data_IF_262372575666
#
_entry.id   IF_262372575666
#
_cell.length_a   1.000
_cell.length_b   1.000
_cell.length_c   1.000
_cell.angle_alpha   90.00
_cell.angle_beta   90.00
_cell.angle_gamma   90.00
#
_symmetry.space_group_name_H-M   'P 1'
#
loop_
_entity.id
_entity.type
_entity.pdbx_description
1 polymer ?
#
# COMPACT_ATOMS: atom_id res chain seq x y z
N UNK A 1 86.51 -33.32 27.20
CA UNK A 1 86.24 -33.62 25.74
C UNK A 1 84.67 -33.98 26.13
N UNK A 2 83.74 -32.80 26.12
CA UNK A 2 83.43 -32.14 24.75
C UNK A 2 82.24 -33.70 24.18
N UNK A 3 80.94 -33.75 23.90
CA UNK A 3 80.28 -32.85 23.58
C UNK A 3 79.15 -33.41 23.92
N UNK A 4 77.93 -32.72 24.01
CA UNK A 4 76.18 -32.46 23.48
C UNK A 4 75.42 -33.75 23.63
N UNK A 5 74.35 -33.56 24.04
CA UNK A 5 72.99 -32.89 23.75
C UNK A 5 72.50 -32.90 22.37
N UNK A 6 71.09 -33.84 22.60
CA UNK A 6 70.57 -33.95 21.32
C UNK A 6 68.96 -34.75 21.35
N UNK A 7 68.29 -33.54 22.15
CA UNK A 7 66.77 -33.91 22.53
C UNK A 7 65.95 -33.74 20.86
N UNK A 8 65.08 -34.42 20.56
CA UNK A 8 64.34 -34.27 19.81
C UNK A 8 64.14 -34.78 18.19
N UNK A 9 63.12 -35.32 18.05
CA UNK A 9 61.89 -34.57 17.92
C UNK A 9 60.65 -35.36 17.50
N UNK A 10 59.93 -35.22 18.24
CA UNK A 10 58.24 -36.23 18.05
C UNK A 10 57.82 -35.10 17.18
N UNK A 11 57.76 -35.59 15.56
CA UNK A 11 56.99 -35.31 14.40
C UNK A 11 55.72 -35.19 14.58
N UNK A 12 55.08 -34.10 15.60
CA UNK A 12 53.40 -33.84 15.23
C UNK A 12 53.22 -33.79 13.85
N UNK A 13 52.61 -34.66 13.74
CA UNK A 13 52.04 -34.41 12.00
C UNK A 13 51.00 -33.67 12.01
N UNK A 14 51.17 -32.12 12.10
CA UNK A 14 49.79 -30.93 12.18
C UNK A 14 49.28 -30.52 11.06
N UNK A 15 48.21 -31.68 10.87
CA UNK A 15 47.24 -31.35 9.84
C UNK A 15 46.75 -29.79 9.48
N UNK A 16 47.99 -29.42 8.87
CA UNK A 16 47.29 -28.18 8.04
C UNK A 16 45.58 -28.46 7.75
N UNK A 17 44.83 -27.83 8.28
CA UNK A 17 43.33 -27.64 7.88
C UNK A 17 43.97 -26.18 6.65
N UNK A 18 43.46 -26.96 5.24
CA UNK A 18 43.61 -26.11 4.24
C UNK A 18 42.39 -25.23 4.50
N UNK A 19 42.56 -24.06 4.63
CA UNK A 19 41.21 -22.81 4.18
C UNK A 19 41.11 -23.08 3.16
N UNK A 20 39.93 -23.09 2.87
CA UNK A 20 39.31 -23.27 1.43
C UNK A 20 38.94 -22.12 0.81
N UNK A 21 39.37 -21.03 -0.15
CA UNK A 21 38.76 -20.12 -0.29
C UNK A 21 37.36 -19.91 -1.33
N UNK A 22 36.46 -18.94 -1.27
CA UNK A 22 35.69 -18.67 -2.19
C UNK A 22 36.18 -19.03 -3.85
N UNK A 23 35.53 -19.79 -4.32
CA UNK A 23 36.28 -20.39 -5.76
C UNK A 23 35.19 -19.20 -6.49
N UNK A 24 35.56 -19.30 -7.91
CA UNK A 24 34.18 -18.30 -8.65
C UNK A 24 33.08 -18.94 -8.77
N UNK A 25 33.15 -20.13 -9.47
CA UNK A 25 32.06 -21.04 -9.42
C UNK A 25 30.80 -20.43 -8.10
N UNK A 26 31.68 -21.04 -6.60
CA UNK A 26 30.30 -20.53 -6.12
C UNK A 26 30.16 -19.33 -5.84
N UNK A 27 30.32 -18.19 -6.19
CA UNK A 27 30.43 -16.85 -6.47
C UNK A 27 29.24 -17.02 -7.51
N UNK A 28 29.40 -17.47 -8.52
CA UNK A 28 28.36 -17.29 -9.86
C UNK A 28 27.24 -18.40 -9.54
N UNK A 29 27.26 -19.39 -8.98
CA UNK A 29 25.88 -19.86 -8.84
C UNK A 29 24.93 -19.14 -7.69
N UNK A 30 26.20 -18.37 -6.49
CA UNK A 30 25.24 -17.91 -5.61
C UNK A 30 24.23 -16.47 -6.43
N UNK A 31 25.13 -15.77 -6.86
CA UNK A 31 24.31 -14.84 -7.96
C UNK A 31 23.46 -15.25 -8.80
N UNK A 32 23.24 -16.49 -9.34
CA UNK A 32 22.54 -16.79 -10.61
C UNK A 32 21.51 -17.09 -9.70
N UNK A 33 21.31 -18.18 -8.49
CA UNK A 33 20.34 -18.36 -7.52
C UNK A 33 19.45 -17.04 -6.99
N UNK A 34 20.65 -15.74 -6.50
CA UNK A 34 19.82 -14.75 -6.05
C UNK A 34 18.93 -13.95 -7.09
N UNK A 35 19.67 -13.86 -8.67
CA UNK A 35 18.98 -13.47 -9.98
C UNK A 35 17.49 -14.14 -9.75
N UNK A 36 17.63 -15.15 -10.10
CA UNK A 36 16.17 -16.05 -10.14
C UNK A 36 15.40 -15.71 -8.76
N UNK A 37 15.39 -15.76 -7.44
CA UNK A 37 14.70 -15.11 -6.52
C UNK A 37 14.34 -14.00 -6.73
N UNK A 38 15.09 -13.15 -6.62
CA UNK A 38 14.88 -11.01 -7.03
C UNK A 38 13.89 -11.65 -8.21
N UNK A 39 13.97 -12.18 -9.47
CA UNK A 39 13.10 -12.06 -10.27
C UNK A 39 11.76 -12.37 -9.95
N UNK A 40 11.11 -13.16 -9.06
CA UNK A 40 9.98 -13.63 -8.71
C UNK A 40 9.33 -12.56 -7.07
N UNK A 41 10.22 -12.42 -5.93
CA UNK A 41 10.43 -11.41 -5.36
C UNK A 41 10.31 -10.29 -5.31
N UNK A 42 10.16 -10.02 -6.34
CA UNK A 42 10.04 -8.29 -6.48
C UNK A 42 9.04 -7.98 -6.76
N UNK A 43 8.54 -8.21 -7.97
CA UNK A 43 7.01 -8.34 -8.48
C UNK A 43 6.26 -8.40 -7.29
N UNK A 44 5.90 -9.48 -6.83
CA UNK A 44 5.14 -10.34 -5.87
C UNK A 44 5.33 -9.52 -4.31
N UNK A 45 6.43 -8.51 -4.21
CA UNK A 45 6.24 -8.06 -2.95
C UNK A 45 5.62 -6.45 -3.26
N UNK A 46 5.73 -6.30 -4.58
CA UNK A 46 4.73 -5.13 -5.10
C UNK A 46 3.25 -4.85 -5.15
N UNK A 47 3.24 -6.23 -5.71
CA UNK A 47 1.29 -6.77 -5.75
C UNK A 47 1.20 -6.37 -3.65
N UNK A 48 2.01 -7.21 -2.93
CA UNK A 48 1.59 -7.61 -1.59
C UNK A 48 1.89 -5.82 -1.27
N UNK A 49 2.13 -5.23 -1.39
CA UNK A 49 1.96 -4.03 -1.07
C UNK A 49 0.98 -2.95 -1.34
N UNK A 50 0.54 -2.83 -2.82
CA UNK A 50 -0.60 -2.32 -3.23
C UNK A 50 -1.91 -2.79 -2.65
N UNK A 51 -1.99 -4.13 -2.87
CA UNK A 51 -2.82 -4.86 -1.86
C UNK A 51 -3.21 -4.59 -0.41
N UNK A 52 -1.83 -3.94 0.32
CA UNK A 52 -1.79 -3.19 1.77
C UNK A 52 -2.30 -1.57 1.58
N UNK A 53 -1.87 -1.25 0.60
CA UNK A 53 -2.60 0.12 0.67
C UNK A 53 -4.05 0.30 0.11
N UNK A 54 -4.35 -0.38 -0.46
CA UNK A 54 -6.28 -0.71 -0.68
C UNK A 54 -6.91 -0.84 0.40
N UNK A 55 -6.42 -1.91 1.03
CA UNK A 55 -6.69 -2.15 2.49
C UNK A 55 -6.64 -1.03 3.84
N UNK A 56 -5.50 -0.53 3.23
CA UNK A 56 -5.34 0.96 4.37
C UNK A 56 -6.41 1.82 3.85
N UNK A 57 -6.88 2.21 2.84
CA UNK A 57 -7.81 3.15 1.92
C UNK A 57 -8.67 3.18 2.61
N UNK A 58 -9.45 1.91 2.73
CA UNK A 58 -10.69 1.49 3.00
C UNK A 58 -10.65 1.39 4.60
N UNK A 59 -9.93 1.35 5.52
CA UNK A 59 -9.64 1.07 6.34
C UNK A 59 -9.73 3.14 7.27
N UNK A 60 -9.31 3.33 6.50
CA UNK A 60 -9.00 5.19 6.71
C UNK A 60 -10.37 6.08 6.24
N UNK A 61 -11.36 5.24 5.35
CA UNK A 61 -12.52 5.85 4.53
C UNK A 61 -13.56 4.99 6.26
N UNK A 62 -13.38 3.90 6.51
CA UNK A 62 -14.42 3.49 7.43
C UNK A 62 -14.09 4.03 8.60
N UNK A 63 -13.08 5.03 8.73
CA UNK A 63 -12.52 5.93 10.16
C UNK A 63 -13.21 7.18 9.51
N UNK A 64 -13.45 7.71 9.07
CA UNK A 64 -13.74 9.24 8.43
C UNK A 64 -15.42 8.71 8.42
N UNK A 65 -16.10 8.08 7.78
CA UNK A 65 -17.48 7.61 7.69
C UNK A 65 -18.01 7.58 9.25
N UNK A 66 -16.88 7.19 10.56
CA UNK A 66 -17.36 7.49 11.89
C UNK A 66 -17.57 8.18 12.24
N UNK A 67 -16.09 9.05 11.94
CA UNK A 67 -16.23 10.48 12.31
C UNK A 67 -17.31 12.02 11.75
N UNK A 68 -17.87 11.45 10.30
CA UNK A 68 -18.77 12.03 9.44
C UNK A 68 -20.01 12.07 10.59
N UNK A 69 -20.14 10.71 10.74
CA UNK A 69 -21.54 10.23 11.44
C UNK A 69 -21.52 10.83 13.49
N UNK A 70 -20.25 10.93 13.76
CA UNK A 70 -19.97 11.59 15.17
C UNK A 70 -20.40 13.77 14.86
N UNK A 71 -19.62 13.60 13.79
CA UNK A 71 -19.98 15.49 13.94
C UNK A 71 -21.67 15.58 13.57
N UNK A 72 -22.09 14.72 12.43
CA UNK A 72 -23.37 14.65 12.32
C UNK A 72 -24.93 14.78 13.14
N UNK A 73 -24.21 13.90 14.60
CA UNK A 73 -25.40 13.48 15.14
C UNK A 73 -25.23 14.66 16.39
N UNK A 74 -23.82 15.24 16.10
CA UNK A 74 -23.53 16.38 17.37
C UNK A 74 -24.00 17.78 16.56
N UNK A 75 -24.12 17.69 15.58
CA UNK A 75 -24.07 19.48 14.15
C UNK A 75 -25.86 19.84 13.75
N UNK A 76 -26.35 18.32 14.16
CA UNK A 76 -27.90 17.65 12.90
C UNK A 76 -27.17 17.97 11.39
N UNK A 77 -26.20 18.22 10.96
CA UNK A 77 -25.97 18.46 10.03
C UNK A 77 -24.24 17.52 9.32
N UNK A 78 -24.65 17.28 8.37
CA UNK A 78 -23.32 16.79 7.82
C UNK A 78 -21.99 17.80 7.52
N UNK A 79 -20.58 17.38 7.82
CA UNK A 79 -19.61 18.52 7.68
C UNK A 79 -19.48 18.83 6.00
N UNK A 80 -19.08 20.42 5.99
CA UNK A 80 -18.94 20.75 4.37
C UNK A 80 -17.60 20.13 4.02
N UNK A 81 -16.59 19.73 4.56
CA UNK A 81 -15.45 19.39 4.10
C UNK A 81 -14.53 18.21 4.87
N UNK A 82 -13.80 17.64 5.32
CA UNK A 82 -12.62 16.61 5.83
C UNK A 82 -11.97 17.72 7.21
N UNK A 83 -11.92 18.88 6.51
CA UNK A 83 -11.21 19.88 7.98
C UNK A 83 -12.32 20.13 9.20
N UNK A 84 -13.75 19.96 8.87
CA UNK A 84 -14.81 20.29 9.76
C UNK A 84 -14.33 18.73 11.01
N UNK A 85 -13.90 17.67 10.35
CA UNK A 85 -13.67 16.48 11.21
C UNK A 85 -12.20 16.13 11.74
N UNK A 86 -11.24 16.95 11.81
CA UNK A 86 -9.94 17.14 11.67
C UNK A 86 -9.47 16.26 10.55
N UNK A 87 -9.79 15.66 9.49
CA UNK A 87 -9.07 14.68 8.59
C UNK A 87 -8.61 15.27 7.04
N UNK A 88 -8.33 16.53 7.45
CA UNK A 88 -8.30 17.39 5.91
C UNK A 88 -6.53 17.50 5.64
N UNK A 89 -5.44 16.56 6.42
CA UNK A 89 -4.41 16.46 6.37
C UNK A 89 -4.26 14.63 5.89
N UNK A 90 -4.98 14.31 6.45
CA UNK A 90 -4.59 12.92 5.98
C UNK A 90 -4.56 12.52 4.08
N UNK A 91 -2.94 12.13 4.24
CA UNK A 91 -2.88 11.26 2.90
C UNK A 91 -3.52 9.85 2.41
N UNK A 92 -4.16 9.64 1.31
CA UNK A 92 -4.23 8.30 1.00
C UNK A 92 -2.69 7.81 0.99
N UNK A 93 -2.81 6.28 1.11
CA UNK A 93 -1.19 5.79 0.69
C UNK A 93 -0.79 5.91 -0.23
N UNK A 94 -1.07 6.53 -1.32
CA UNK A 94 -0.35 6.98 -2.86
C UNK A 94 -0.31 8.59 -2.32
N UNK A 95 -0.33 8.97 -1.54
CA UNK A 95 0.38 10.55 -1.05
C UNK A 95 -0.81 11.77 -1.66
N UNK A 96 -1.86 11.09 -2.11
CA UNK A 96 -3.11 11.81 -2.97
C UNK A 96 -4.04 11.87 -1.53
N UNK A 97 -4.24 13.58 -1.66
CA UNK A 97 -5.73 13.48 -0.59
C UNK A 97 -6.96 12.87 -0.85
N UNK A 98 -7.63 12.64 0.24
CA UNK A 98 -8.91 12.02 0.23
C UNK A 98 -10.07 12.78 -0.64
N UNK A 99 -10.86 12.61 -0.96
CA UNK A 99 -12.05 13.22 -1.24
C UNK A 99 -13.43 13.11 -1.00
N UNK A 100 -14.03 14.30 -0.39
CA UNK A 100 -15.19 14.62 0.22
C UNK A 100 -16.10 15.54 -0.41
N UNK A 101 -17.80 15.28 -0.92
CA UNK A 101 -18.13 16.11 -0.90
C UNK A 101 -19.61 16.17 -0.99
N UNK A 102 -19.97 16.83 0.32
CA UNK A 102 -21.36 16.97 0.49
C UNK A 102 -22.57 17.20 -0.39
N UNK A 103 -23.26 16.37 -0.69
CA UNK A 103 -24.36 15.98 -2.19
C UNK A 103 -25.17 17.45 -1.68
N UNK A 104 -25.89 17.16 -0.41
CA UNK A 104 -26.91 18.55 -0.02
C UNK A 104 -26.12 20.11 -0.52
N UNK A 105 -24.72 20.43 -0.05
CA UNK A 105 -24.20 21.63 -0.32
C UNK A 105 -23.24 21.75 -1.99
N UNK A 106 -23.59 20.05 -2.33
CA UNK A 106 -22.52 20.36 -3.90
C UNK A 106 -22.80 21.19 -4.73
N UNK A 107 -22.14 22.02 -5.05
CA UNK A 107 -22.34 23.36 -6.22
C UNK A 107 -22.24 23.19 -7.73
N UNK A 108 -21.59 21.94 -7.65
CA UNK A 108 -21.29 21.34 -8.81
C UNK A 108 -21.82 19.69 -9.13
N UNK A 109 -23.37 19.21 -8.63
CA UNK A 109 -23.90 17.48 -9.24
C UNK A 109 -23.52 17.19 -10.14
N UNK A 110 -22.55 17.62 -11.37
CA UNK A 110 -22.13 16.79 -12.30
C UNK A 110 -20.69 16.06 -11.61
N UNK A 111 -20.45 16.70 -10.71
CA UNK A 111 -19.00 16.07 -9.77
C UNK A 111 -19.33 14.34 -9.16
N UNK A 112 -20.73 14.27 -8.70
CA UNK A 112 -20.75 13.18 -8.10
C UNK A 112 -19.95 12.17 -8.85
N UNK A 113 -19.99 11.17 -7.74
CA UNK A 113 -19.42 9.68 -8.20
C UNK A 113 -20.40 9.23 -8.87
N UNK A 114 -20.69 8.20 -9.98
CA UNK A 114 -21.69 8.06 -10.72
C UNK A 114 -21.81 6.15 -10.84
N UNK A 115 -22.51 5.62 -11.05
CA UNK A 115 -22.36 3.75 -11.28
C UNK A 115 -22.42 4.14 -12.83
N UNK A 116 -22.12 2.79 -13.43
CA UNK A 116 -22.49 2.44 -15.07
C UNK A 116 -23.87 3.05 -15.58
N UNK A 117 -24.66 3.31 -15.01
CA UNK A 117 -25.88 3.56 -15.28
C UNK A 117 -25.55 5.67 -14.93
N UNK A 118 -24.91 6.14 -15.02
CA UNK A 118 -24.52 7.47 -14.50
C UNK A 118 -25.46 8.23 -13.19
N UNK A 119 -26.18 6.99 -13.08
CA UNK A 119 -26.81 7.54 -11.66
C UNK A 119 -25.69 7.55 -10.35
N UNK A 120 -25.78 9.02 -9.40
CA UNK A 120 -25.34 8.86 -8.12
C UNK A 120 -25.18 7.55 -7.34
N UNK A 121 -24.02 7.49 -6.55
CA UNK A 121 -23.28 5.61 -5.77
C UNK A 121 -24.10 6.58 -4.26
N UNK A 122 -24.00 7.48 -3.98
CA UNK A 122 -24.46 7.85 -2.64
C UNK A 122 -25.79 8.87 -2.77
N UNK A 123 -26.54 9.23 -1.91
CA UNK A 123 -27.65 9.82 -1.75
C UNK A 123 -27.38 11.03 -0.42
N UNK A 124 -25.84 11.11 0.21
CA UNK A 124 -25.93 11.53 1.30
C UNK A 124 -24.18 12.71 1.36
N UNK A 125 -23.22 12.19 0.79
CA UNK A 125 -22.13 12.69 0.56
C UNK A 125 -21.21 11.45 -0.54
N UNK A 126 -20.70 11.84 -1.43
CA UNK A 126 -19.16 10.98 -1.50
C UNK A 126 -18.32 11.05 -0.92
N UNK A 127 -17.66 9.95 -0.35
CA UNK A 127 -15.80 9.88 -0.05
C UNK A 127 -15.16 8.74 -0.75
N UNK A 128 -14.36 9.14 -0.57
CA UNK A 128 -12.94 8.48 -1.45
C UNK A 128 -11.75 8.53 -2.12
N UNK A 129 -10.81 7.69 -2.27
CA UNK A 129 -9.27 8.18 -2.17
C UNK A 129 -9.08 8.01 -4.20
N UNK A 130 -8.31 8.53 -4.72
CA UNK A 130 -8.10 8.83 -6.14
C UNK A 130 -7.15 7.72 -6.72
N UNK A 131 -6.69 6.48 -5.83
CA UNK A 131 -5.94 5.51 -5.67
C UNK A 131 -4.42 5.92 -6.61
N UNK A 132 -3.85 5.69 -6.77
CA UNK A 132 -2.27 5.34 -7.57
C UNK A 132 -1.92 6.45 -8.07
N UNK A 133 -3.24 6.68 -9.78
CA UNK A 133 -2.84 7.37 -10.70
C UNK A 133 -2.95 8.64 -10.14
N UNK A 134 -3.88 9.24 -9.18
CA UNK A 134 -4.29 10.57 -8.53
C UNK A 134 -5.20 10.88 -9.49
N UNK A 135 -6.18 10.45 -10.32
CA UNK A 135 -6.99 10.91 -11.27
C UNK A 135 -8.33 10.56 -11.12
N UNK A 136 -9.19 10.86 -11.48
CA UNK A 136 -10.83 10.13 -11.03
C UNK A 136 -11.77 11.32 -12.00
N UNK A 137 -12.48 10.72 -12.73
CA UNK A 137 -13.56 10.69 -13.49
C UNK A 137 -14.72 10.42 -12.48
N UNK A 138 -16.21 11.20 -12.69
CA UNK A 138 -17.19 11.08 -11.98
C UNK A 138 -17.99 9.82 -12.63
N UNK A 139 -17.70 9.09 -13.78
CA UNK A 139 -18.22 7.62 -13.77
C UNK A 139 -17.52 6.66 -13.34
N UNK A 140 -17.54 5.71 -12.31
CA UNK A 140 -17.07 4.57 -11.94
C UNK A 140 -16.30 3.64 -13.53
N UNK A 141 -16.97 3.51 -14.35
CA UNK A 141 -16.89 3.32 -15.30
C UNK A 141 -15.44 3.73 -16.25
N UNK A 142 -15.14 5.23 -15.56
CA UNK A 142 -14.25 5.61 -16.23
C UNK A 142 -12.91 4.86 -16.31
N UNK A 143 -11.70 4.75 -16.80
CA UNK A 143 -10.44 3.92 -17.01
C UNK A 143 -9.84 5.10 -16.21
N UNK A 144 -10.01 6.60 -16.08
CA UNK A 144 -9.14 7.21 -15.11
C UNK A 144 -9.73 6.61 -13.28
N UNK A 145 -10.98 6.01 -13.33
CA UNK A 145 -11.80 6.07 -12.07
C UNK A 145 -11.37 4.22 -11.54
N UNK A 146 -10.79 3.37 -12.40
CA UNK A 146 -10.74 1.97 -11.67
C UNK A 146 -10.16 1.47 -10.64
N UNK A 147 -9.10 2.79 -10.41
CA UNK A 147 -7.90 2.17 -9.10
C UNK A 147 -8.44 3.36 -7.95
N UNK A 148 -9.68 4.24 -8.11
CA UNK A 148 -10.32 4.54 -6.98
C UNK A 148 -10.27 3.78 -5.93
N UNK A 149 -10.81 4.36 -4.77
CA UNK A 149 -10.86 3.36 -3.74
C UNK A 149 -12.25 4.36 -2.81
N UNK A 150 -13.58 4.05 -3.25
CA UNK A 150 -14.85 4.25 -3.17
C UNK A 150 -15.41 3.97 -2.10
N UNK A 151 -16.49 4.60 -1.40
CA UNK A 151 -18.13 4.33 -0.36
C UNK A 151 -18.75 4.47 -1.51
N UNK A 152 -19.86 3.70 -1.37
CA UNK A 152 -21.04 3.56 -2.35
C UNK A 152 -22.10 3.03 -1.51
N UNK A 153 -23.22 3.12 -1.68
CA UNK A 153 -24.62 2.58 -1.13
C UNK A 153 -24.78 2.94 0.03
N UNK A 154 -24.89 4.29 0.28
CA UNK A 154 -24.35 4.99 1.16
C UNK A 154 -24.03 4.63 2.62
N UNK A 155 -22.99 3.77 2.20
CA UNK A 155 -22.13 3.21 2.98
C UNK A 155 -21.92 1.55 3.11
N UNK A 156 -22.98 0.91 2.04
CA UNK A 156 -22.77 -0.76 2.15
C UNK A 156 -21.95 -1.12 1.75
N UNK A 157 -20.98 -0.31 0.77
CA UNK A 157 -19.66 -0.92 -0.09
C UNK A 157 -18.78 0.44 0.07
N UNK A 158 -17.33 -0.20 0.20
CA UNK A 158 -16.43 0.47 0.83
C UNK A 158 -15.30 -0.40 0.07
N UNK A 159 -14.85 -0.26 -1.40
CA UNK A 159 -13.71 -1.05 -2.14
C UNK A 159 -13.11 -0.44 -3.24
N UNK A 160 -12.76 -1.29 -3.87
CA UNK A 160 -12.04 -0.62 -5.41
C UNK A 160 -13.24 -0.27 -6.23
N UNK A 161 -13.04 0.73 -7.21
CA UNK A 161 -14.33 0.88 -7.75
C UNK A 161 -14.74 0.14 -9.07
N UNK A 162 -13.54 -0.24 -9.47
CA UNK A 162 -13.41 -2.00 -10.55
C UNK A 162 -13.99 -2.82 -9.87
N UNK A 163 -14.33 -3.09 -8.62
CA UNK A 163 -14.83 -4.34 -8.07
C UNK A 163 -16.29 -4.24 -7.66
N UNK A 164 -17.00 -2.96 -8.20
CA UNK A 164 -17.76 -2.11 -7.86
C UNK A 164 -19.46 -2.67 -9.27
#
# INVERSE_FOLDING_TARGET
MREALGVGRDRSQRHKIRGRGFSLAELLLAIATLGTIIGVAVPAYRDYLERAKVTKAITDIRTFEKAIQAYETDNDTLPNSLSDIGQASVPDPWGNPYVYLNISTAKNPGALRKDRFLVPLNSDYDLYSKGADGRSRPPLTARDSWDDIIRANDGGYVGLASDY
#
